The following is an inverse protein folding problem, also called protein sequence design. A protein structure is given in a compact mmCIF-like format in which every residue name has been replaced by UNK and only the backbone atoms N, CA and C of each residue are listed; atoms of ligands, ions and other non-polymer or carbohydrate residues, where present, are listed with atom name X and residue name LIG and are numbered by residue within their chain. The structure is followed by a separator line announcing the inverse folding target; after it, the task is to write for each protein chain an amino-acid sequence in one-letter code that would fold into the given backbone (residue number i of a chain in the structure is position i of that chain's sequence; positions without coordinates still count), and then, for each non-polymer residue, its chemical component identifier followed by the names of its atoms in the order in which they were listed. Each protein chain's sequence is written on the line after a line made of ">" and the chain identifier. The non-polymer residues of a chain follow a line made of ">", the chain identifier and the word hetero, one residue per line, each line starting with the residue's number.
data_IF_982589838446
#
_entry.id   IF_982589838446
#
_cell.length_a   1.000
_cell.length_b   1.000
_cell.length_c   1.000
_cell.angle_alpha   90.00
_cell.angle_beta   90.00
_cell.angle_gamma   90.00
#
_symmetry.space_group_name_H-M   'P 1'
#
loop_
_entity.id
_entity.type
_entity.pdbx_description
1 polymer ?
#
# COMPACT_ATOMS: atom_id res chain seq x y z
N UNK A 1 -19.74 -2.36 21.29
CA UNK A 1 -18.85 -1.58 20.17
C UNK A 1 -18.33 -2.21 18.93
N UNK A 2 -18.70 -1.02 17.73
CA UNK A 2 -18.09 -1.86 17.24
C UNK A 2 -16.75 -0.94 16.39
N UNK A 3 -15.72 -2.19 16.61
CA UNK A 3 -14.58 -1.61 16.30
C UNK A 3 -13.95 -1.72 15.11
N UNK A 4 -13.30 -0.56 14.34
CA UNK A 4 -13.62 -0.47 13.28
C UNK A 4 -12.98 -1.33 12.32
N UNK A 5 -13.01 -1.49 10.62
CA UNK A 5 -12.12 -3.08 10.69
C UNK A 5 -10.80 -2.13 10.13
N UNK A 6 -10.78 -1.70 9.68
CA UNK A 6 -9.68 0.06 10.90
C UNK A 6 -9.17 -1.21 11.80
N UNK A 7 -8.96 -0.45 13.02
CA UNK A 7 -8.53 -0.55 14.74
C UNK A 7 -8.52 -2.35 14.63
N UNK A 8 -9.16 -3.25 13.88
CA UNK A 8 -9.38 -4.93 14.65
C UNK A 8 -8.15 -5.33 13.39
N UNK A 9 -7.69 -4.94 12.05
CA UNK A 9 -6.94 -5.60 11.51
C UNK A 9 -5.04 -5.08 12.12
N UNK A 10 -5.08 -3.56 12.62
CA UNK A 10 -4.51 -3.58 13.88
C UNK A 10 -4.01 -4.62 14.76
N UNK A 11 -5.01 -4.55 15.53
CA UNK A 11 -5.22 -5.90 17.05
C UNK A 11 -4.42 -6.89 15.91
N UNK A 12 -5.46 -7.82 14.90
CA UNK A 12 -5.06 -8.79 14.28
C UNK A 12 -3.36 -8.55 13.93
N UNK A 13 -2.65 -8.00 13.53
CA UNK A 13 -1.18 -7.79 13.07
C UNK A 13 0.09 -7.43 14.37
N UNK A 14 -0.63 -6.61 15.70
CA UNK A 14 -0.10 -6.67 16.71
C UNK A 14 0.09 -8.03 17.42
N UNK A 15 -1.27 -9.11 17.37
CA UNK A 15 -1.60 -10.43 17.89
C UNK A 15 -0.04 -11.16 17.41
N UNK A 16 -0.51 -11.57 15.85
CA UNK A 16 0.31 -12.38 14.94
C UNK A 16 1.43 -12.06 15.26
N UNK A 17 2.37 -10.73 15.35
CA UNK A 17 3.76 -10.57 16.02
C UNK A 17 4.41 -11.37 17.41
N UNK A 18 3.40 -11.20 18.31
CA UNK A 18 3.31 -11.06 19.61
C UNK A 18 3.31 -13.04 19.89
N UNK A 19 2.59 -13.82 18.82
CA UNK A 19 2.42 -15.22 18.99
C UNK A 19 2.76 -16.04 17.71
N UNK A 20 3.52 -16.82 18.15
CA UNK A 20 4.41 -17.73 16.58
C UNK A 20 3.11 -18.26 15.55
N UNK A 21 1.73 -18.57 16.39
CA UNK A 21 0.80 -18.84 15.20
C UNK A 21 -0.69 -18.72 16.15
N UNK A 22 -1.63 -18.61 15.67
CA UNK A 22 -2.77 -18.65 16.83
C UNK A 22 -4.41 -18.92 16.00
N UNK A 23 -5.06 -19.54 16.74
CA UNK A 23 -6.45 -20.22 16.06
C UNK A 23 -7.40 -19.09 15.50
N UNK A 24 -8.43 -19.10 14.88
CA UNK A 24 -9.51 -18.11 14.55
C UNK A 24 -10.64 -18.19 16.13
N UNK A 25 -10.75 -18.96 16.28
CA UNK A 25 -10.93 -19.08 17.80
C UNK A 25 -10.78 -18.37 18.56
N UNK A 26 -9.52 -18.38 18.93
CA UNK A 26 -8.72 -17.20 19.95
C UNK A 26 -8.95 -16.08 19.19
N UNK A 27 -8.57 -15.57 18.15
CA UNK A 27 -8.41 -14.09 17.67
C UNK A 27 -10.26 -13.91 18.20
N UNK A 28 -11.15 -14.37 17.49
CA UNK A 28 -12.75 -14.10 17.78
C UNK A 28 -13.30 -13.80 19.55
N UNK A 29 -12.17 -14.50 19.88
CA UNK A 29 -12.80 -14.38 21.71
C UNK A 29 -11.83 -13.33 21.86
N UNK A 30 -10.53 -13.12 21.92
CA UNK A 30 -9.48 -11.91 21.74
C UNK A 30 -10.20 -10.71 21.77
N UNK A 31 -10.47 -10.53 20.76
CA UNK A 31 -10.88 -9.15 19.83
C UNK A 31 -12.38 -8.93 19.99
N UNK A 32 -13.32 -9.73 20.40
CA UNK A 32 -15.04 -9.52 20.96
C UNK A 32 -15.34 -9.53 19.36
N UNK A 33 -14.77 -9.29 18.49
CA UNK A 33 -15.59 -8.96 17.28
C UNK A 33 -16.35 -9.99 16.03
N UNK A 34 -17.37 -9.82 15.05
CA UNK A 34 -17.61 -10.44 14.58
C UNK A 34 -16.78 -11.38 13.17
N UNK A 35 -17.25 -12.62 13.26
CA UNK A 35 -16.90 -13.52 12.14
C UNK A 35 -16.49 -12.85 11.09
N UNK A 36 -17.55 -12.28 10.64
CA UNK A 36 -17.30 -11.18 8.71
C UNK A 36 -16.33 -10.45 9.03
N UNK A 37 -16.46 -9.73 9.83
CA UNK A 37 -14.66 -8.81 9.91
C UNK A 37 -13.58 -9.46 10.01
N UNK A 38 -13.44 -10.21 10.80
CA UNK A 38 -12.18 -10.60 10.87
C UNK A 38 -11.96 -11.67 9.45
N UNK A 39 -12.80 -12.22 9.01
CA UNK A 39 -12.95 -12.87 7.60
C UNK A 39 -12.08 -11.96 6.52
N UNK A 40 -13.15 -10.49 6.70
CA UNK A 40 -12.60 -9.94 5.38
C UNK A 40 -11.28 -9.10 5.55
N UNK A 41 -10.68 -9.05 7.31
CA UNK A 41 -8.99 -8.72 7.58
C UNK A 41 -8.20 -9.28 7.09
N UNK A 42 -8.55 -10.81 7.28
CA UNK A 42 -7.73 -12.02 6.81
C UNK A 42 -7.78 -12.40 5.40
N UNK A 43 -8.58 -12.49 4.92
CA UNK A 43 -9.35 -12.20 3.38
C UNK A 43 -8.40 -11.62 2.56
N UNK A 44 -8.34 -10.17 2.60
CA UNK A 44 -7.26 -9.16 2.65
C UNK A 44 -5.46 -9.08 2.57
N UNK A 45 -5.42 -9.74 3.56
CA UNK A 45 -4.29 -9.94 3.78
C UNK A 45 -3.11 -10.88 3.47
N UNK A 46 -4.30 -12.14 3.46
CA UNK A 46 -3.61 -13.34 3.51
C UNK A 46 -2.64 -14.06 2.58
N UNK A 47 -1.51 -14.29 2.31
CA UNK A 47 -0.63 -14.47 1.52
C UNK A 47 -1.22 -15.54 0.38
N UNK A 48 -1.62 -15.42 -1.04
CA UNK A 48 -1.57 -16.38 -1.91
C UNK A 48 -1.04 -16.15 -3.37
N UNK A 49 -1.11 -17.19 -4.05
CA UNK A 49 -0.72 -16.88 -5.74
C UNK A 49 -1.24 -15.74 -6.21
N UNK A 50 -2.31 -14.86 -5.76
CA UNK A 50 -3.49 -13.68 -6.68
C UNK A 50 -2.57 -12.69 -5.26
N UNK A 51 -2.10 -12.85 -3.98
CA UNK A 51 -2.13 -12.12 -3.38
C UNK A 51 -0.36 -11.78 -2.73
N UNK A 52 0.73 -12.43 -3.20
CA UNK A 52 1.89 -12.53 -3.61
C UNK A 52 2.61 -11.42 -2.27
N UNK A 53 1.68 -10.35 -1.76
CA UNK A 53 2.68 -9.63 -0.76
C UNK A 53 1.50 -9.59 0.90
N UNK A 54 0.76 -10.39 0.52
CA UNK A 54 -0.04 -10.79 2.14
C UNK A 54 1.13 -11.45 2.94
N UNK A 55 0.89 -10.83 4.19
CA UNK A 55 1.58 -10.60 5.33
C UNK A 55 0.80 -12.39 6.29
N UNK A 56 -0.51 -12.56 6.15
CA UNK A 56 -1.04 -13.65 7.21
C UNK A 56 -0.63 -14.80 5.91
N UNK A 57 -0.10 -15.38 6.90
CA UNK A 57 -0.01 -17.29 6.22
C UNK A 57 -1.08 -18.36 7.12
N UNK A 58 -1.68 -19.00 5.94
CA UNK A 58 -2.89 -19.90 6.69
C UNK A 58 -2.53 -21.26 6.71
N UNK A 59 -2.42 -22.36 8.07
CA UNK A 59 -1.51 -23.41 7.65
C UNK A 59 -3.02 -24.19 8.28
N UNK A 60 -2.80 -25.59 7.67
CA UNK A 60 -3.72 -26.20 8.34
C UNK A 60 -3.05 -26.72 10.11
N UNK A 61 -3.72 -26.83 11.03
CA UNK A 61 -3.38 -27.26 11.90
C UNK A 61 -3.38 -28.56 12.28
N UNK A 62 -1.75 -28.97 12.54
CA UNK A 62 -1.38 -29.91 12.38
C UNK A 62 -1.61 -30.90 14.07
N UNK A 63 -2.19 -30.09 14.92
CA UNK A 63 -2.48 -30.63 16.06
C UNK A 63 -3.97 -30.92 16.48
N UNK A 64 -4.98 -31.42 14.92
CA UNK A 64 -6.40 -30.99 14.85
C UNK A 64 -6.22 -31.80 13.89
N UNK A 65 -7.05 -33.11 13.82
CA UNK A 65 -7.68 -33.59 12.56
C UNK A 65 -9.22 -32.99 12.17
N UNK A 66 -9.17 -32.48 12.85
CA UNK A 66 -10.71 -31.16 12.33
C UNK A 66 -10.28 -30.74 10.86
N UNK A 67 -11.30 -30.88 9.80
CA UNK A 67 -10.41 -30.70 8.38
C UNK A 67 -10.51 -28.86 8.01
N UNK A 68 -11.24 -27.84 9.07
CA UNK A 68 -11.51 -27.00 8.94
C UNK A 68 -10.45 -26.45 10.04
N UNK A 69 -9.79 -26.85 11.12
CA UNK A 69 -8.82 -26.24 12.26
C UNK A 69 -7.71 -25.39 11.34
N UNK A 70 -7.52 -24.34 11.28
CA UNK A 70 -6.39 -23.49 10.64
C UNK A 70 -5.44 -22.77 11.33
N UNK A 71 -4.50 -22.49 11.61
CA UNK A 71 -3.00 -21.51 12.51
C UNK A 71 -2.94 -20.19 11.10
N UNK A 72 -2.84 -19.63 11.80
CA UNK A 72 -2.74 -17.98 11.34
C UNK A 72 -1.58 -17.25 12.10
N UNK A 73 -0.48 -16.84 11.31
CA UNK A 73 0.51 -16.36 11.34
C UNK A 73 1.51 -15.35 10.77
N UNK A 74 2.24 -14.53 11.08
CA UNK A 74 2.83 -14.01 9.99
C UNK A 74 3.42 -14.59 9.26
N UNK A 75 3.85 -14.24 7.89
CA UNK A 75 4.53 -14.72 7.00
C UNK A 75 5.56 -13.42 6.48
N UNK A 76 6.78 -13.43 7.78
CA UNK A 76 7.96 -13.06 7.64
C UNK A 76 9.14 -13.28 6.98
N UNK A 77 8.96 -13.02 5.91
CA UNK A 77 10.27 -12.90 4.67
C UNK A 77 11.33 -13.08 5.60
N UNK A 78 12.63 -13.20 5.70
CA UNK A 78 13.80 -12.63 5.61
C UNK A 78 13.72 -11.31 4.87
N UNK A 79 14.55 -10.64 5.30
CA UNK A 79 14.53 -9.24 5.01
C UNK A 79 15.41 -9.59 3.49
N UNK A 80 16.64 -10.54 3.67
CA UNK A 80 16.53 -10.32 2.50
C UNK A 80 16.02 -11.06 1.09
N UNK A 81 14.76 -11.93 1.46
CA UNK A 81 13.73 -12.26 0.33
C UNK A 81 13.02 -10.87 -0.09
N UNK A 82 12.51 -9.98 1.11
CA UNK A 82 12.42 -9.02 1.05
C UNK A 82 12.89 -7.92 -0.02
N UNK A 83 14.11 -7.18 0.19
CA UNK A 83 14.74 -7.14 -0.82
C UNK A 83 15.15 -7.43 -2.32
N UNK A 84 15.04 -8.49 -2.40
CA UNK A 84 15.65 -8.87 -3.66
C UNK A 84 14.21 -8.93 -4.57
N UNK A 85 12.89 -9.13 -4.10
CA UNK A 85 11.77 -9.22 -4.13
C UNK A 85 11.84 -8.02 -4.81
N UNK A 86 12.04 -6.82 -3.51
CA UNK A 86 11.04 -4.54 -3.78
C UNK A 86 12.37 -4.47 -4.87
N UNK A 87 13.62 -5.03 -5.07
CA UNK A 87 14.23 -4.48 -6.49
C UNK A 87 13.44 -5.02 -7.65
N UNK A 88 13.41 -6.26 -7.80
CA UNK A 88 12.24 -6.34 -9.11
C UNK A 88 11.41 -5.86 -9.59
N UNK A 89 10.38 -5.85 -8.24
CA UNK A 89 9.08 -4.76 -8.47
C UNK A 89 8.85 -3.34 -8.82
N UNK A 90 9.91 -2.57 -7.66
CA UNK A 90 10.30 -1.47 -8.23
C UNK A 90 10.78 -0.66 -9.82
N UNK A 91 11.52 -2.05 -10.27
CA UNK A 91 11.96 -1.85 -11.92
C UNK A 91 10.91 -2.47 -12.66
N UNK A 92 10.14 -3.16 -12.30
CA UNK A 92 8.95 -3.59 -12.78
C UNK A 92 8.12 -2.19 -12.91
N UNK A 93 7.59 -1.69 -12.12
CA UNK A 93 6.87 -0.43 -11.81
C UNK A 93 7.12 1.00 -12.34
N UNK A 94 8.56 0.76 -12.81
CA UNK A 94 8.98 1.68 -13.81
C UNK A 94 8.56 1.59 -14.79
N UNK A 95 8.79 0.96 -15.72
CA UNK A 95 8.48 0.73 -16.53
C UNK A 95 6.60 0.86 -17.25
N UNK A 96 5.80 0.07 -16.34
CA UNK A 96 4.79 1.12 -16.19
C UNK A 96 4.57 2.30 -15.86
N UNK A 97 5.43 2.59 -15.16
CA UNK A 97 4.84 4.09 -15.10
C UNK A 97 5.60 4.99 -16.16
N UNK A 98 7.12 4.83 -16.77
CA UNK A 98 7.30 4.93 -18.14
C UNK A 98 6.11 4.78 -19.38
N UNK A 99 5.29 3.86 -19.64
CA UNK A 99 3.99 3.80 -20.50
C UNK A 99 2.89 4.82 -19.85
N UNK A 100 2.74 4.93 -18.69
CA UNK A 100 1.30 5.45 -18.06
C UNK A 100 1.95 7.16 -18.86
N UNK A 101 3.15 7.40 -17.96
CA UNK A 101 3.69 8.64 -18.78
C UNK A 101 3.69 8.76 -20.14
N UNK A 102 3.81 8.13 -20.80
CA UNK A 102 4.02 8.42 -22.58
C UNK A 102 2.53 8.40 -23.06
N UNK A 103 1.80 7.45 -22.27
CA UNK A 103 0.32 8.16 -22.83
C UNK A 103 -0.10 9.08 -22.63
N UNK A 104 -0.27 9.42 -21.02
CA UNK A 104 -0.28 10.92 -20.90
C UNK A 104 -0.17 12.32 -21.88
N UNK A 105 1.13 11.76 -22.04
CA UNK A 105 2.00 12.97 -23.30
C UNK A 105 0.93 12.90 -24.20
N UNK A 106 1.00 11.83 -25.02
CA UNK A 106 0.12 11.60 -26.36
C UNK A 106 -1.30 12.14 -25.93
N UNK A 107 -1.99 11.63 -24.97
CA UNK A 107 -3.41 11.97 -24.50
C UNK A 107 -3.36 13.25 -24.47
N UNK A 108 -2.30 14.61 -23.69
CA UNK A 108 -2.34 15.86 -23.39
C UNK A 108 -2.16 16.68 -24.93
N UNK A 109 -1.48 16.15 -26.00
CA UNK A 109 -1.63 16.67 -27.64
C UNK A 109 -2.91 17.07 -28.23
N UNK A 110 -3.56 15.84 -27.89
CA UNK A 110 -4.86 15.99 -28.48
C UNK A 110 -5.99 17.01 -27.92
N UNK A 111 -6.01 16.93 -26.38
CA UNK A 111 -7.01 17.65 -25.60
C UNK A 111 -6.40 17.47 -23.91
N UNK A 112 -6.89 18.74 -23.02
CA UNK A 112 -6.45 19.08 -22.24
C UNK A 112 -6.54 17.60 -21.30
N UNK A 113 -5.41 17.56 -20.27
CA UNK A 113 -5.69 16.73 -19.32
C UNK A 113 -7.35 16.58 -18.67
N UNK A 114 -7.38 17.59 -18.37
CA UNK A 114 -8.75 18.61 -17.07
C UNK A 114 -8.95 19.72 -18.15
N UNK A 115 -10.08 19.38 -17.96
CA UNK A 115 -11.19 20.83 -18.59
C UNK A 115 -11.77 21.42 -17.25
N UNK A 116 -12.27 22.98 -17.22
CA UNK A 116 -13.22 23.21 -16.21
C UNK A 116 -12.79 23.42 -15.03
N UNK A 117 -11.13 23.53 -14.57
CA UNK A 117 -10.89 23.97 -13.94
C UNK A 117 -10.71 25.43 -12.56
N UNK A 118 -11.56 25.00 -11.72
CA UNK A 118 -11.66 26.47 -11.06
C UNK A 118 -11.53 26.13 -9.84
N UNK A 119 -11.19 26.78 -8.94
CA UNK A 119 -11.06 27.14 -7.47
C UNK A 119 -12.50 27.59 -6.88
N UNK A 120 -12.89 26.64 -6.04
CA UNK A 120 -14.30 26.71 -5.20
C UNK A 120 -14.10 27.15 -3.73
N UNK A 121 -14.79 27.79 -2.97
CA UNK A 121 -14.76 27.78 -1.86
C UNK A 121 -14.23 26.90 -0.96
N UNK A 122 -14.69 24.89 -1.08
CA UNK A 122 -14.45 23.95 -0.82
C UNK A 122 -13.56 23.24 -1.05
N UNK A 123 -12.68 23.53 -2.50
CA UNK A 123 -11.92 23.07 -3.47
C UNK A 123 -11.42 23.21 -4.67
N UNK A 124 -11.46 22.53 -5.54
CA UNK A 124 -11.17 22.22 -7.03
C UNK A 124 -12.18 21.57 -7.70
N UNK A 125 -12.96 22.11 -8.59
CA UNK A 125 -13.71 21.64 -9.60
C UNK A 125 -12.96 21.41 -10.34
N UNK A 126 -13.02 19.89 -11.64
CA UNK A 126 -12.43 19.53 -12.93
C UNK A 126 -13.13 18.74 -13.62
N UNK A 127 -13.31 18.48 -14.61
CA UNK A 127 -13.33 17.28 -15.45
C UNK A 127 -12.47 16.95 -15.91
N UNK A 128 -12.59 15.22 -16.13
CA UNK A 128 -11.31 14.71 -16.72
C UNK A 128 -12.53 14.35 -17.92
N UNK A 129 -11.79 14.43 -19.71
CA UNK A 129 -12.25 14.50 -20.42
C UNK A 129 -13.32 13.15 -21.02
N UNK A 130 -11.25 12.35 -20.63
CA UNK A 130 -11.61 11.15 -20.76
C UNK A 130 -11.19 9.98 -20.05
N UNK A 131 -11.83 8.92 -20.03
CA UNK A 131 -11.84 7.55 -19.58
C UNK A 131 -10.70 7.10 -19.28
N UNK A 132 -9.07 7.39 -20.32
CA UNK A 132 -8.13 6.93 -20.33
C UNK A 132 -7.27 7.79 -19.58
N UNK A 133 -7.58 8.99 -19.88
CA UNK A 133 -6.84 9.96 -18.30
C UNK A 133 -6.98 9.56 -17.11
N UNK A 134 -8.04 9.13 -16.97
CA UNK A 134 -8.69 8.19 -15.54
C UNK A 134 -7.99 7.01 -14.87
N UNK A 135 -8.06 5.92 -16.19
CA UNK A 135 -7.11 5.07 -15.77
C UNK A 135 -5.90 5.35 -15.85
N UNK A 136 -4.86 5.54 -16.29
CA UNK A 136 -3.18 5.87 -16.37
C UNK A 136 -2.97 6.85 -15.30
N UNK A 137 -4.28 7.80 -15.01
CA UNK A 137 -3.68 8.84 -13.57
C UNK A 137 -4.06 7.54 -12.61
N UNK A 138 -4.87 6.59 -12.32
CA UNK A 138 -5.40 5.97 -10.96
C UNK A 138 -4.05 4.47 -11.10
N UNK A 139 -3.80 4.06 -12.27
CA UNK A 139 -2.91 3.32 -12.45
C UNK A 139 -1.31 3.69 -11.69
N UNK A 140 -1.11 4.68 -11.96
CA UNK A 140 0.24 5.56 -11.46
C UNK A 140 0.04 5.65 -9.97
N UNK A 141 -1.10 6.06 -9.86
CA UNK A 141 -1.78 5.79 -8.09
C UNK A 141 -1.56 4.54 -7.48
N UNK A 142 -1.74 3.87 -7.87
CA UNK A 142 -1.42 2.44 -7.65
C UNK A 142 0.14 2.30 -7.19
N UNK A 143 0.65 2.54 -8.25
CA UNK A 143 2.06 2.27 -7.94
C UNK A 143 3.21 3.64 -7.04
N UNK A 144 2.74 4.46 -7.24
CA UNK A 144 2.95 5.37 -5.89
C UNK A 144 2.34 5.21 -4.61
N UNK A 145 1.18 4.35 -4.38
CA UNK A 145 1.06 4.02 -2.95
C UNK A 145 1.45 2.48 -2.66
N UNK A 146 2.19 1.51 -3.51
CA UNK A 146 3.13 0.38 -3.36
C UNK A 146 4.41 1.02 -3.03
N UNK A 147 5.15 2.09 -3.80
CA UNK A 147 6.38 2.44 -3.49
C UNK A 147 6.27 2.84 -1.58
N UNK A 148 5.47 3.80 -1.51
CA UNK A 148 5.15 4.30 0.04
C UNK A 148 5.31 3.27 0.94
N UNK A 149 4.23 2.09 0.54
CA UNK A 149 4.11 1.21 1.50
C UNK A 149 5.16 0.00 1.79
N UNK A 150 6.32 0.15 0.73
CA UNK A 150 7.22 -0.42 0.35
C UNK A 150 8.25 0.46 1.52
N UNK A 151 8.30 1.30 1.54
CA UNK A 151 9.53 2.38 2.55
C UNK A 151 8.52 1.89 3.39
N UNK A 152 7.69 2.57 4.14
CA UNK A 152 7.32 2.29 5.48
C UNK A 152 7.29 0.76 5.91
N UNK A 153 7.37 -0.12 5.18
CA UNK A 153 7.24 -1.62 5.64
C UNK A 153 8.64 -1.64 5.93
N UNK A 154 9.72 -1.15 5.33
CA UNK A 154 11.37 -0.78 5.98
C UNK A 154 11.71 -0.36 7.01
N UNK A 155 10.71 0.42 7.32
CA UNK A 155 10.94 1.48 8.28
C UNK A 155 10.17 0.74 9.67
N UNK A 156 9.21 0.29 9.31
CA UNK A 156 8.36 -0.75 10.30
C UNK A 156 9.38 -1.81 10.81
N UNK A 157 9.87 -2.70 9.80
CA UNK A 157 11.16 -3.56 10.14
C UNK A 157 11.84 -3.08 10.89
N UNK A 158 12.48 -2.23 10.54
CA UNK A 158 13.48 -1.46 11.51
C UNK A 158 13.05 -1.40 13.06
N UNK A 159 12.24 -0.66 13.00
CA UNK A 159 11.44 -0.27 14.33
C UNK A 159 11.25 -1.37 15.31
N UNK A 160 10.77 -2.43 14.97
CA UNK A 160 10.71 -3.45 15.59
C UNK A 160 11.88 -4.45 15.63
N UNK A 161 13.66 -3.83 15.29
CA UNK A 161 14.73 -4.56 15.59
C UNK A 161 14.34 -5.92 14.55
N UNK A 162 13.81 -5.91 13.15
CA UNK A 162 13.34 -7.67 12.79
C UNK A 162 14.04 -7.55 11.10
N UNK A 163 15.18 -6.41 11.01
CA UNK A 163 16.23 -6.38 10.15
C UNK A 163 17.46 -6.78 10.63
N UNK A 164 17.50 -7.97 10.24
CA UNK A 164 19.28 -8.25 10.53
C UNK A 164 20.40 -7.31 10.52
N UNK A 165 21.40 -7.05 11.45
CA UNK A 165 22.40 -6.45 11.51
C UNK A 165 23.19 -6.09 10.56
N UNK A 166 23.33 -7.12 9.90
CA UNK A 166 24.26 -7.14 8.09
C UNK A 166 23.51 -6.27 6.99
N UNK A 167 22.14 -6.46 7.28
CA UNK A 167 21.02 -5.72 6.40
C UNK A 167 20.59 -4.30 6.57
N UNK A 168 20.91 -3.83 7.80
CA UNK A 168 20.30 -2.22 8.18
C UNK A 168 21.08 -1.32 7.01
N UNK A 169 21.99 -1.58 6.65
CA UNK A 169 22.82 -0.29 5.56
C UNK A 169 21.86 -0.67 4.50
N UNK A 170 21.80 -1.72 3.68
CA UNK A 170 20.83 -2.47 2.69
C UNK A 170 19.14 -1.17 3.00
N UNK A 171 18.82 -2.04 4.30
CA UNK A 171 17.26 -1.17 4.47
C UNK A 171 17.50 -0.05 3.94
N UNK A 172 18.52 1.23 4.58
CA UNK A 172 18.31 2.21 4.69
C UNK A 172 18.41 2.66 3.09
N UNK A 173 19.22 2.04 2.27
CA UNK A 173 19.34 2.29 1.25
C UNK A 173 18.17 2.19 -0.08
N UNK A 174 17.29 1.24 0.20
CA UNK A 174 16.34 0.51 -0.37
C UNK A 174 14.64 1.41 0.06
N UNK A 175 14.79 1.98 1.35
CA UNK A 175 13.95 2.92 2.00
C UNK A 175 14.32 4.15 1.41
N UNK A 176 15.62 4.72 0.81
CA UNK A 176 15.94 6.17 0.03
C UNK A 176 15.30 6.02 -1.28
N UNK A 177 15.97 4.53 -1.68
CA UNK A 177 15.57 4.26 -3.32
C UNK A 177 14.04 4.64 -3.22
N UNK A 178 13.02 4.13 -2.53
CA UNK A 178 11.73 4.28 -2.33
C UNK A 178 10.99 5.86 -2.71
N UNK A 179 11.79 6.42 -1.46
CA UNK A 179 11.30 8.03 -1.33
C UNK A 179 11.91 9.04 -2.59
N UNK A 180 12.88 8.74 -3.37
CA UNK A 180 13.77 8.99 -4.73
C UNK A 180 12.52 8.65 -5.96
N UNK A 181 12.21 7.40 -6.01
CA UNK A 181 11.63 6.76 -6.64
C UNK A 181 10.54 7.62 -6.93
N UNK A 182 9.68 7.22 -5.80
CA UNK A 182 8.64 8.55 -5.71
C UNK A 182 8.36 9.25 -6.24
N UNK A 183 9.59 10.67 -5.49
CA UNK A 183 9.78 12.11 -6.20
C UNK A 183 10.00 12.22 -7.42
N UNK A 184 10.87 11.04 -7.91
CA UNK A 184 10.90 11.27 -9.28
C UNK A 184 9.68 11.15 -10.21
N UNK A 185 8.71 10.43 -9.99
CA UNK A 185 7.59 9.90 -10.49
C UNK A 185 6.67 11.12 -10.27
N UNK A 186 6.19 11.98 -9.18
CA UNK A 186 5.66 12.78 -8.99
C UNK A 186 6.55 14.12 -9.58
N UNK A 187 7.58 14.35 -10.10
CA UNK A 187 8.39 15.58 -10.56
C UNK A 187 8.50 15.12 -12.50
N UNK A 188 7.67 14.24 -12.40
CA UNK A 188 7.80 13.49 -14.27
C UNK A 188 6.09 14.13 -14.46
N UNK A 189 5.45 13.31 -13.46
CA UNK A 189 3.87 13.46 -13.86
C UNK A 189 3.54 14.95 -13.85
N UNK A 190 3.98 15.91 -12.58
CA UNK A 190 3.83 17.35 -12.62
C UNK A 190 4.52 17.86 -14.15
N UNK A 191 5.46 17.60 -15.15
CA UNK A 191 5.70 17.91 -16.11
C UNK A 191 5.12 17.77 -16.96
N UNK A 192 3.88 16.55 -16.81
CA UNK A 192 3.01 16.00 -18.11
C UNK A 192 1.73 16.80 -18.07
N UNK A 193 1.60 17.60 -17.11
CA UNK A 193 0.22 18.18 -16.48
C UNK A 193 0.65 19.32 -17.06
N UNK A 194 2.12 20.16 -16.48
CA UNK A 194 2.09 21.99 -17.06
C UNK A 194 1.91 22.30 -15.86
N UNK A 195 3.04 23.51 -15.87
CA UNK A 195 3.05 24.80 -14.59
C UNK A 195 1.93 24.78 -14.06
N UNK A 196 0.82 25.09 -14.63
CA UNK A 196 -0.72 25.56 -13.76
C UNK A 196 -1.26 25.43 -12.26
N UNK A 197 -0.65 26.16 -11.90
CA UNK A 197 -1.00 25.49 -9.89
C UNK A 197 -2.61 24.64 -10.15
N UNK A 198 -3.57 25.67 -10.34
CA UNK A 198 -4.84 24.71 -10.48
C UNK A 198 -4.71 23.24 -11.13
N UNK A 199 -3.91 23.02 -11.89
CA UNK A 199 -4.45 21.95 -12.69
C UNK A 199 -3.46 21.16 -11.68
N UNK A 200 -2.09 21.48 -11.42
CA UNK A 200 -1.32 20.47 -10.49
C UNK A 200 -2.02 19.70 -9.12
N UNK A 201 -2.48 20.83 -8.43
CA UNK A 201 -3.60 20.56 -7.28
C UNK A 201 -4.98 19.46 -7.41
N UNK A 202 -5.51 19.61 -8.79
CA UNK A 202 -6.34 18.55 -9.49
C UNK A 202 -5.48 17.12 -9.60
N UNK A 203 -4.30 17.16 -10.25
CA UNK A 203 -3.57 15.98 -10.18
C UNK A 203 -2.77 15.54 -8.76
N UNK A 204 -3.09 16.10 -7.79
CA UNK A 204 -2.78 16.16 -6.77
C UNK A 204 -4.10 15.34 -6.25
N UNK A 205 -5.37 15.91 -6.03
CA UNK A 205 -6.31 15.26 -5.82
C UNK A 205 -6.59 13.83 -6.47
N UNK A 206 -6.25 13.91 -8.20
CA UNK A 206 -6.75 12.43 -8.54
C UNK A 206 -5.50 11.61 -7.81
N UNK A 207 -4.79 11.89 -8.03
CA UNK A 207 -4.02 10.81 -7.25
C UNK A 207 -3.69 10.44 -5.64
N UNK A 208 -4.11 10.72 -4.89
CA UNK A 208 -4.53 11.19 -3.98
C UNK A 208 -5.74 10.77 -3.12
N UNK A 209 -6.58 10.25 -4.15
CA UNK A 209 -7.89 10.18 -3.97
C UNK A 209 -8.08 9.10 -3.18
N UNK A 210 -7.20 8.02 -4.01
CA UNK A 210 -6.92 6.79 -3.06
C UNK A 210 -6.60 7.28 -2.04
N UNK A 211 -7.04 7.48 -1.03
CA UNK A 211 -6.31 7.98 0.37
C UNK A 211 -5.25 6.85 0.43
N UNK A 212 -3.97 7.56 0.83
CA UNK A 212 -2.98 7.33 1.16
C UNK A 212 -3.46 6.18 1.99
N UNK A 213 -3.44 4.88 1.95
CA UNK A 213 -3.60 3.72 2.41
C UNK A 213 -2.27 3.87 3.55
N UNK A 214 -2.58 4.79 4.28
CA UNK A 214 -2.21 5.04 6.01
C UNK A 214 -2.86 3.93 6.62
N UNK A 215 -2.82 2.97 5.77
CA UNK A 215 -3.05 1.59 6.92
C UNK A 215 -2.07 1.27 7.58
N UNK A 216 -2.33 2.77 9.00
CA UNK A 216 -1.99 2.34 10.45
C UNK A 216 -0.63 2.35 10.67
N UNK A 217 0.02 3.56 10.36
CA UNK A 217 0.91 3.72 11.99
C UNK A 217 0.22 5.42 12.31
N UNK A 218 -1.67 5.04 12.45
CA UNK A 218 -1.50 6.10 13.31
C UNK A 218 -0.44 6.29 14.91
N UNK A 219 0.80 6.81 14.62
CA UNK A 219 1.83 6.89 15.87
C UNK A 219 0.64 7.65 16.36
N UNK A 220 0.33 7.48 18.00
CA UNK A 220 -0.08 8.11 18.85
C UNK A 220 1.35 8.44 19.45
N UNK A 221 1.28 9.44 19.44
CA UNK A 221 2.35 10.26 20.47
C UNK A 221 1.89 10.22 21.91
N UNK A 222 1.94 8.61 22.72
CA UNK A 222 1.46 8.69 24.06
C UNK A 222 2.75 9.63 24.47
N UNK A 223 2.67 10.73 24.85
CA UNK A 223 3.57 10.79 26.01
C UNK A 223 2.65 10.15 27.39
#
# INVERSE_FOLDING_TARGET
>A
MTTSITELENKVFLLLRDHKSVTWDFMIKKFGCKNQNLKEVVKRNKKTKENPMGLIKVSKDKNSDHPTRFNYSLEVSSFETFHNSNKNHLKSMSKLIELYLKNLRELKKQKPLFENVVEMENGIQSKIPRIQVKNNLNGIGLILDNIYQTSFLITYYKTLNQIPEIWINQADKDQEQCMKTYSNIIKKLRSVVGRKKLHQKVLETQLFNHRMVLRRLELNPSI
#
